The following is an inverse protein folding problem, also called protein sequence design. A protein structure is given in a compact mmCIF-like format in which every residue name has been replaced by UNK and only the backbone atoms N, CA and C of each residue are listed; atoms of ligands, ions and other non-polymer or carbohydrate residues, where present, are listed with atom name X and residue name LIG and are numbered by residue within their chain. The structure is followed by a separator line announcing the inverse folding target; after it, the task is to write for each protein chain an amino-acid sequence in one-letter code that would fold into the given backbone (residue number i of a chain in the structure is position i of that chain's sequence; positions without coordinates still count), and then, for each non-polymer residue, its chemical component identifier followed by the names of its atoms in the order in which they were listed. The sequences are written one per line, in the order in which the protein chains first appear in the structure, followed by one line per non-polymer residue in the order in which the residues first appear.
data_IF_869869903902
#
_entry.id   IF_869869903902
#
_cell.length_a   1.000
_cell.length_b   1.000
_cell.length_c   1.000
_cell.angle_alpha   90.00
_cell.angle_beta   90.00
_cell.angle_gamma   90.00
#
_symmetry.space_group_name_H-M   'P 1'
#
loop_
_entity.id
_entity.type
_entity.pdbx_description
1 polymer ?
#
# COMPACT_ATOMS: atom_id res chain seq x y z
N UNK A 1 -17.28 -8.59 -15.93
CA UNK A 1 -16.18 -8.71 -14.73
C UNK A 1 -16.23 -7.52 -13.77
N UNK A 2 -17.01 -6.45 -14.05
CA UNK A 2 -17.48 -5.61 -12.58
C UNK A 2 -17.05 -6.68 -11.61
N UNK A 3 -18.10 -7.23 -11.18
CA UNK A 3 -18.14 -7.46 -9.94
C UNK A 3 -16.50 -8.20 -9.27
N UNK A 4 -15.64 -9.02 -10.20
CA UNK A 4 -14.49 -9.16 -9.93
C UNK A 4 -13.53 -7.80 -9.40
N UNK A 5 -13.37 -7.18 -10.49
CA UNK A 5 -12.60 -5.92 -9.90
C UNK A 5 -12.86 -5.16 -8.48
N UNK A 6 -14.51 -4.99 -8.52
CA UNK A 6 -15.38 -4.45 -6.73
C UNK A 6 -14.48 -5.03 -6.02
N UNK A 7 -15.16 -5.99 -6.04
CA UNK A 7 -13.72 -7.37 -4.61
C UNK A 7 -12.91 -7.55 -4.89
N UNK A 8 -12.04 -7.35 -5.66
CA UNK A 8 -10.72 -7.27 -5.38
C UNK A 8 -10.13 -6.23 -4.98
N UNK A 9 -10.67 -4.91 -5.85
CA UNK A 9 -10.42 -3.53 -5.15
C UNK A 9 -10.67 -3.38 -3.40
N UNK A 10 -11.98 -4.48 -2.87
CA UNK A 10 -12.29 -3.67 -1.46
C UNK A 10 -11.29 -4.73 -0.63
N UNK A 11 -11.30 -5.91 -1.01
CA UNK A 11 -10.42 -6.59 -0.45
C UNK A 11 -9.09 -6.15 -0.23
N UNK A 12 -7.92 -5.77 -1.20
CA UNK A 12 -7.02 -5.29 -1.36
C UNK A 12 -7.09 -4.23 -0.39
N UNK A 13 -8.02 -2.83 -0.36
CA UNK A 13 -8.43 -1.95 0.81
C UNK A 13 -8.49 -2.18 2.06
N UNK A 14 -9.67 -3.47 2.16
CA UNK A 14 -9.10 -3.82 3.38
C UNK A 14 -7.83 -4.54 4.16
N UNK A 15 -7.50 -5.47 3.34
CA UNK A 15 -6.11 -5.98 3.96
C UNK A 15 -5.26 -4.57 4.14
N UNK A 16 -4.74 -3.57 2.79
CA UNK A 16 -3.86 -2.58 4.29
C UNK A 16 -4.40 -1.96 4.65
N UNK A 17 -5.89 -1.88 5.43
CA UNK A 17 -6.73 -1.07 6.26
C UNK A 17 -5.51 -1.51 7.43
N UNK A 18 -5.90 -3.03 7.28
CA UNK A 18 -5.87 -4.40 8.50
C UNK A 18 -4.37 -4.09 9.14
N UNK A 19 -3.09 -4.10 7.53
CA UNK A 19 -1.99 -4.36 8.46
C UNK A 19 -1.51 -2.90 8.73
N UNK A 20 -2.34 -1.49 8.06
CA UNK A 20 -1.87 -0.47 8.70
C UNK A 20 -2.61 0.20 9.70
N UNK A 21 -3.39 -0.50 10.08
CA UNK A 21 -4.18 -0.52 11.57
C UNK A 21 -2.71 -1.35 12.73
N UNK A 22 -2.56 -2.34 12.40
CA UNK A 22 -1.49 -3.47 13.40
C UNK A 22 -0.48 -2.55 13.31
N UNK A 23 0.00 -1.78 11.90
CA UNK A 23 1.75 -0.87 12.40
C UNK A 23 1.10 -0.14 13.23
N UNK A 24 -0.15 0.87 13.29
CA UNK A 24 -0.18 1.71 13.90
C UNK A 24 0.16 1.35 15.11
N UNK A 25 -1.20 0.30 15.57
CA UNK A 25 -1.40 -0.34 16.98
C UNK A 25 -0.35 -0.89 17.68
N UNK A 26 1.32 -0.97 16.68
CA UNK A 26 2.52 -1.48 17.34
C UNK A 26 3.02 -0.26 17.97
N UNK A 27 2.88 0.65 17.82
CA UNK A 27 3.23 1.89 18.09
C UNK A 27 3.15 2.42 19.62
N UNK A 28 4.57 2.85 20.26
CA UNK A 28 3.68 3.65 21.72
C UNK A 28 3.17 4.62 21.40
N UNK A 29 2.89 5.51 20.91
CA UNK A 29 2.13 6.64 21.01
C UNK A 29 0.68 6.47 21.09
N UNK A 30 0.31 4.96 20.11
CA UNK A 30 -1.05 4.27 20.11
C UNK A 30 -1.13 3.87 21.43
N UNK A 31 -0.02 2.86 21.68
CA UNK A 31 -0.31 2.00 22.81
C UNK A 31 -0.16 2.93 24.20
N UNK A 32 0.23 3.92 24.37
CA UNK A 32 -0.05 4.89 25.79
C UNK A 32 -1.64 5.72 25.25
N UNK A 33 -1.87 5.99 24.25
CA UNK A 33 -3.15 6.63 24.30
C UNK A 33 -4.20 5.20 25.08
N UNK A 34 -4.54 4.17 24.40
CA UNK A 34 -5.25 3.14 24.91
C UNK A 34 -4.76 2.26 25.79
N UNK A 35 -3.78 2.77 26.88
CA UNK A 35 -3.60 2.52 28.16
C UNK A 35 -2.90 0.69 28.30
N UNK A 36 -2.80 0.64 27.12
CA UNK A 36 -1.93 -1.19 26.85
C UNK A 36 -3.62 -2.21 26.93
N UNK A 37 -5.33 -1.71 27.23
CA UNK A 37 -5.88 -2.34 26.95
C UNK A 37 -6.44 -2.82 25.89
N UNK A 38 -5.54 -2.31 24.46
CA UNK A 38 -6.30 -2.71 23.22
C UNK A 38 -6.15 -4.26 22.27
N UNK A 39 -5.35 -4.94 23.18
CA UNK A 39 -4.51 -6.03 22.76
C UNK A 39 -5.62 -7.18 23.21
N UNK A 40 -6.50 -6.92 23.64
CA UNK A 40 -7.79 -8.26 23.35
C UNK A 40 -7.94 -9.09 22.22
N UNK A 41 -7.62 -9.65 21.95
CA UNK A 41 -8.02 -10.78 20.74
C UNK A 41 -9.58 -10.45 20.13
N UNK A 42 -10.60 -10.49 21.26
CA UNK A 42 -11.84 -9.93 20.55
C UNK A 42 -11.82 -8.65 19.83
N UNK A 43 -11.37 -7.69 20.74
CA UNK A 43 -10.96 -6.28 19.97
C UNK A 43 -10.56 -5.84 18.75
N UNK A 44 -9.67 -6.64 18.54
CA UNK A 44 -8.79 -6.63 17.31
C UNK A 44 -9.64 -7.63 15.99
N UNK A 45 -10.34 -8.84 16.22
CA UNK A 45 -11.27 -9.37 15.51
C UNK A 45 -12.78 -8.03 15.12
N UNK A 46 -13.12 -7.60 16.29
CA UNK A 46 -14.23 -6.53 16.26
C UNK A 46 -13.85 -5.55 15.34
N UNK A 47 -12.92 -4.96 15.81
CA UNK A 47 -12.06 -3.80 14.48
C UNK A 47 -11.91 -4.15 13.30
N UNK A 48 -11.86 -5.45 12.48
CA UNK A 48 -11.16 -6.13 11.77
C UNK A 48 -12.67 -6.25 10.70
N UNK A 49 -13.52 -7.03 11.22
CA UNK A 49 -15.13 -7.00 10.94
C UNK A 49 -15.93 -5.26 10.52
N UNK A 50 -15.09 -4.62 11.53
CA UNK A 50 -16.21 -3.09 11.31
C UNK A 50 -15.51 -2.56 10.07
N UNK A 51 -14.39 -2.82 10.16
CA UNK A 51 -13.31 -2.18 8.63
C UNK A 51 -14.12 -2.59 7.67
N UNK A 52 -13.96 -4.18 7.67
CA UNK A 52 -14.35 -4.75 6.14
C UNK A 52 -15.71 -3.83 5.53
N UNK A 53 -17.02 -3.77 6.68
CA UNK A 53 -17.79 -3.43 6.44
C UNK A 53 -18.10 -1.90 5.99
N UNK A 54 -17.19 -1.26 6.70
CA UNK A 54 -16.56 0.38 6.63
C UNK A 54 -16.05 0.94 5.32
N UNK A 55 -14.91 -0.42 4.55
CA UNK A 55 -14.47 -0.58 3.12
C UNK A 55 -15.44 -0.42 2.23
N UNK A 56 -16.51 -1.27 2.79
CA UNK A 56 -17.70 -1.93 1.52
C UNK A 56 -18.74 -0.58 1.50
N UNK A 57 -19.13 0.04 2.20
CA UNK A 57 -19.87 1.21 2.46
C UNK A 57 -19.17 2.27 1.63
N UNK A 58 -18.02 2.69 2.08
CA UNK A 58 -16.65 3.65 1.39
C UNK A 58 -17.08 3.58 0.12
N UNK A 59 -16.45 2.29 -0.42
CA UNK A 59 -16.43 1.65 -2.31
C UNK A 59 -17.88 2.22 -2.94
N UNK A 60 -18.94 2.24 -2.01
CA UNK A 60 -20.40 2.53 -2.85
C UNK A 60 -20.75 4.14 -2.66
N UNK A 61 -20.63 4.44 -1.55
CA UNK A 61 -21.29 5.78 -1.49
C UNK A 61 -20.08 6.93 -2.29
N UNK A 62 -19.27 7.39 -2.05
CA UNK A 62 -18.17 8.52 -2.65
C UNK A 62 -16.54 8.30 -2.69
N UNK A 63 -16.32 8.37 -3.94
CA UNK A 63 -15.02 8.24 -4.59
C UNK A 63 -13.94 8.98 -3.57
N UNK A 64 -14.40 9.89 -3.20
CA UNK A 64 -13.41 10.58 -1.71
C UNK A 64 -13.17 9.89 -1.13
N UNK A 65 -14.11 9.39 -0.48
CA UNK A 65 -14.15 8.75 1.12
C UNK A 65 -13.15 7.39 0.63
N UNK A 66 -13.19 6.74 -0.32
CA UNK A 66 -12.17 5.60 -0.94
C UNK A 66 -11.08 6.04 -0.79
N UNK A 67 -10.59 7.40 -1.57
CA UNK A 67 -9.29 7.68 -1.61
C UNK A 67 -8.57 8.00 0.28
N UNK A 68 -9.86 8.66 1.04
CA UNK A 68 -9.42 9.12 1.95
C UNK A 68 -8.84 7.99 2.99
N UNK A 69 -9.31 6.82 2.37
CA UNK A 69 -9.18 5.61 3.11
C UNK A 69 -7.46 5.25 2.74
N UNK A 70 -7.34 5.23 1.90
CA UNK A 70 -5.77 4.90 1.45
C UNK A 70 -4.80 5.94 2.16
N UNK A 71 -5.17 7.45 2.15
CA UNK A 71 -4.22 8.17 2.40
C UNK A 71 -4.17 7.86 4.26
N UNK A 72 -5.13 7.50 4.90
CA UNK A 72 -5.50 7.26 6.36
C UNK A 72 -4.45 5.93 6.92
N UNK A 73 -4.72 4.78 5.70
CA UNK A 73 -3.79 3.62 6.10
C UNK A 73 -2.58 3.90 5.91
N UNK A 74 -1.70 5.01 4.80
CA UNK A 74 -0.27 5.34 4.57
C UNK A 74 0.43 6.72 5.93
N UNK A 75 -1.03 7.42 6.73
CA UNK A 75 -0.47 7.89 7.68
C UNK A 75 -0.54 7.07 8.88
N UNK A 76 -1.59 5.52 9.01
CA UNK A 76 -1.06 4.64 9.80
C UNK A 76 0.58 4.43 9.94
N UNK A 77 0.53 3.67 8.84
CA UNK A 77 1.87 3.05 8.66
C UNK A 77 3.06 3.98 8.90
N UNK A 78 2.96 5.18 8.66
CA UNK A 78 4.06 6.21 8.57
C UNK A 78 4.32 6.70 10.69
N UNK A 79 3.68 6.25 11.15
CA UNK A 79 3.85 6.62 12.62
C UNK A 79 4.38 4.85 12.77
N UNK A 80 4.55 3.83 12.47
CA UNK A 80 5.42 3.05 12.39
C UNK A 80 6.75 2.96 12.53
N UNK A 81 7.01 4.23 11.28
CA UNK A 81 8.51 4.54 11.11
C UNK A 81 9.11 5.24 11.87
N UNK A 82 8.50 5.89 12.62
CA UNK A 82 9.27 7.19 13.55
C UNK A 82 10.21 6.72 14.55
N UNK A 83 9.26 5.21 15.09
CA UNK A 83 10.64 4.87 16.20
C UNK A 83 11.31 4.21 15.85
N UNK A 84 11.64 3.89 14.12
CA UNK A 84 13.15 3.39 13.76
C UNK A 84 14.08 4.70 13.30
N UNK A 85 13.22 5.64 13.25
CA UNK A 85 14.23 7.22 12.95
C UNK A 85 15.17 7.88 13.81
N UNK A 86 16.24 8.08 13.52
CA UNK A 86 16.79 9.25 14.80
C UNK A 86 16.45 10.17 15.28
N UNK A 87 15.02 10.46 14.75
CA UNK A 87 13.84 11.48 15.47
C UNK A 87 13.40 11.28 16.64
N UNK A 88 13.60 9.97 16.93
CA UNK A 88 12.73 9.21 18.41
C UNK A 88 14.58 9.09 19.35
N UNK A 89 15.88 9.79 19.33
CA UNK A 89 16.86 9.44 20.02
C UNK A 89 16.50 9.48 21.35
N UNK A 90 15.96 8.82 22.23
CA UNK A 90 15.95 9.04 23.96
C UNK A 90 15.26 7.83 24.56
N UNK A 91 14.42 7.25 23.85
CA UNK A 91 13.35 6.24 24.54
C UNK A 91 14.16 4.31 24.54
N UNK A 92 14.16 4.18 25.77
CA UNK A 92 15.25 2.97 26.01
C UNK A 92 13.51 1.46 25.97
N UNK A 93 12.88 2.02 24.63
CA UNK A 93 11.94 0.88 24.45
C UNK A 93 11.96 -0.10 23.45
N UNK A 94 12.68 0.52 22.67
CA UNK A 94 13.04 -0.66 21.43
C UNK A 94 12.97 -2.15 20.90
N UNK A 95 12.99 -2.63 22.32
CA UNK A 95 13.18 -4.04 22.77
C UNK A 95 11.59 -4.62 22.42
N UNK A 96 10.81 -4.30 22.70
CA UNK A 96 9.23 -4.60 22.64
C UNK A 96 8.90 -4.34 20.73
N UNK A 97 9.26 -3.62 19.49
CA UNK A 97 9.14 -3.16 18.60
C UNK A 97 8.68 -4.07 17.78
N UNK A 98 8.10 -4.40 16.79
CA UNK A 98 7.87 -4.74 15.21
C UNK A 98 9.44 -4.65 14.43
N UNK A 99 10.44 -5.84 14.45
CA UNK A 99 11.54 -5.73 13.75
C UNK A 99 11.33 -4.88 12.99
N UNK A 100 12.95 -4.14 12.41
CA UNK A 100 12.47 -3.05 11.78
C UNK A 100 12.37 -3.67 10.54
N UNK A 101 12.86 -4.76 10.08
CA UNK A 101 12.67 -5.36 8.51
C UNK A 101 11.48 -5.67 8.42
N UNK A 102 10.96 -6.30 9.45
CA UNK A 102 9.32 -6.71 9.16
C UNK A 102 8.22 -5.30 9.43
N UNK A 103 8.69 -4.52 9.96
CA UNK A 103 8.23 -3.41 10.00
C UNK A 103 8.12 -2.27 8.05
N UNK A 104 9.70 -2.76 7.68
CA UNK A 104 10.09 -2.10 6.13
C UNK A 104 8.96 -3.16 5.29
N UNK A 105 8.74 -4.17 5.83
CA UNK A 105 8.23 -5.70 4.68
C UNK A 105 6.67 -5.21 4.48
N UNK A 106 5.99 -4.87 5.84
CA UNK A 106 4.89 -4.62 6.10
C UNK A 106 4.54 -3.34 5.46
N UNK A 107 5.10 -2.33 5.51
CA UNK A 107 4.89 -1.03 4.75
C UNK A 107 4.78 -0.93 2.99
N UNK A 108 5.78 -1.99 2.68
CA UNK A 108 5.73 -1.94 1.42
C UNK A 108 4.07 -2.48 0.70
N UNK A 109 3.78 -3.54 1.37
CA UNK A 109 3.23 -4.67 1.55
C UNK A 109 1.78 -3.32 1.64
N UNK A 110 1.54 -2.73 2.48
CA UNK A 110 0.08 -1.54 2.60
C UNK A 110 0.73 -0.85 1.42
N UNK A 111 1.50 -0.48 0.37
CA UNK A 111 1.35 0.37 -0.31
C UNK A 111 1.16 -0.52 -1.67
N UNK A 112 1.91 -1.63 -1.61
CA UNK A 112 1.35 -2.49 -2.99
C UNK A 112 -0.65 -2.47 -2.85
N UNK A 113 -0.94 -3.25 -1.75
CA UNK A 113 -2.32 -3.54 -1.61
C UNK A 113 -2.96 -2.17 -2.55
N UNK A 114 -2.66 -1.01 -1.63
CA UNK A 114 -3.38 0.08 -1.87
C UNK A 114 -2.87 0.67 -3.27
N UNK A 115 -2.42 0.27 -4.01
CA UNK A 115 -1.93 0.50 -5.82
C UNK A 115 -2.67 -0.10 -6.28
N UNK A 116 -3.07 -1.47 -6.04
CA UNK A 116 -3.99 -2.76 -6.78
C UNK A 116 -5.47 -2.05 -6.51
N UNK A 117 -5.63 -1.71 -5.21
CA UNK A 117 -6.96 -1.38 -4.55
C UNK A 117 -7.08 0.05 -5.79
N UNK A 118 -7.01 0.87 -5.75
CA UNK A 118 -7.28 2.33 -6.04
C UNK A 118 -7.06 1.74 -7.63
N UNK A 119 -6.37 1.06 -8.58
CA UNK A 119 -6.46 0.73 -9.64
C UNK A 119 -7.47 0.03 -10.35
N UNK A 120 -7.92 -1.17 -9.23
CA UNK A 120 -8.89 -2.12 -9.83
C UNK A 120 -10.28 -0.60 -9.48
N UNK A 121 -10.48 -0.04 -8.46
CA UNK A 121 -11.51 0.90 -8.55
C UNK A 121 -11.43 1.88 -9.47
N UNK A 122 -10.31 2.30 -10.16
CA UNK A 122 -10.20 3.17 -11.53
C UNK A 122 -10.94 2.00 -12.67
N UNK A 123 -10.23 0.90 -12.61
CA UNK A 123 -10.83 -0.39 -14.15
C UNK A 123 -12.18 -0.16 -13.92
N UNK A 124 -13.03 -0.41 -13.33
CA UNK A 124 -14.46 -0.42 -12.43
C UNK A 124 -15.20 1.02 -13.04
N UNK A 125 -14.80 2.23 -13.04
CA UNK A 125 -14.98 3.24 -13.67
C UNK A 125 -15.28 3.44 -15.29
N UNK A 126 -14.29 2.58 -15.58
CA UNK A 126 -13.43 3.06 -17.32
C UNK A 126 -14.83 2.07 -17.87
N UNK A 127 -14.81 0.87 -17.17
CA UNK A 127 -15.92 -0.19 -17.55
C UNK A 127 -17.33 0.29 -17.65
N UNK A 128 -17.44 1.12 -16.60
CA UNK A 128 -18.84 1.88 -16.64
C UNK A 128 -19.27 2.76 -17.51
N UNK A 129 -18.07 3.33 -17.87
CA UNK A 129 -17.87 4.77 -19.08
C UNK A 129 -18.15 4.22 -20.37
N UNK A 130 -17.22 2.88 -20.89
CA UNK A 130 -17.39 2.43 -22.21
C UNK A 130 -18.95 1.70 -22.07
N UNK A 131 -19.03 1.27 -21.25
CA UNK A 131 -20.43 0.54 -21.16
C UNK A 131 -21.63 1.50 -21.71
N UNK A 132 -21.56 2.58 -21.15
CA UNK A 132 -22.17 3.99 -21.21
C UNK A 132 -22.20 4.57 -22.90
N UNK A 133 -20.69 4.57 -23.52
CA UNK A 133 -20.88 4.64 -24.58
C UNK A 133 -21.14 3.84 -26.05
N UNK A 134 -21.28 2.59 -25.42
CA UNK A 134 -21.93 1.71 -26.15
C UNK A 134 -20.98 0.61 -26.88
N UNK A 135 -19.78 0.39 -26.24
CA UNK A 135 -18.94 -0.43 -26.38
C UNK A 135 -18.69 -1.82 -26.25
N UNK A 136 -18.36 -2.40 -27.29
CA UNK A 136 -18.88 -3.84 -26.88
C UNK A 136 -18.21 -4.31 -25.43
N UNK A 137 -19.01 -5.05 -24.76
CA UNK A 137 -18.78 -5.92 -23.65
C UNK A 137 -17.73 -6.66 -23.46
N UNK A 138 -17.46 -7.78 -24.56
CA UNK A 138 -16.63 -8.49 -25.00
C UNK A 138 -15.00 -7.77 -25.02
N UNK A 139 -15.08 -6.52 -25.46
CA UNK A 139 -14.20 -5.31 -26.34
C UNK A 139 -13.39 -4.96 -24.73
N UNK A 140 -14.53 -4.39 -24.02
CA UNK A 140 -14.09 -3.64 -22.24
C UNK A 140 -13.45 -4.49 -22.04
N UNK A 141 -13.90 -6.10 -21.83
CA UNK A 141 -13.43 -7.64 -21.26
C UNK A 141 -11.99 -7.43 -21.76
N UNK A 142 -11.27 -7.64 -23.13
CA UNK A 142 -10.37 -7.83 -23.45
C UNK A 142 -9.10 -6.73 -23.20
N UNK A 143 -10.02 -5.69 -23.25
CA UNK A 143 -8.86 -4.44 -22.72
C UNK A 143 -8.53 -4.25 -21.10
N UNK A 144 -9.55 -4.67 -20.45
CA UNK A 144 -9.24 -4.41 -19.03
C UNK A 144 -8.23 -6.26 -18.60
N UNK A 145 -8.68 -6.70 -19.37
CA UNK A 145 -7.77 -8.36 -19.04
C UNK A 145 -6.59 -7.88 -19.40
N UNK A 146 -6.03 -7.07 -20.51
CA UNK A 146 -4.84 -6.76 -20.74
C UNK A 146 -4.07 -5.74 -19.74
N UNK A 147 -4.73 -4.86 -19.54
CA UNK A 147 -4.31 -3.90 -18.76
C UNK A 147 -4.15 -4.43 -17.61
N UNK A 148 -4.92 -5.17 -16.80
CA UNK A 148 -4.87 -5.81 -15.63
C UNK A 148 -3.58 -6.63 -15.73
N UNK A 149 -3.32 -7.75 -16.71
CA UNK A 149 -1.89 -8.48 -16.70
C UNK A 149 -0.88 -7.44 -16.60
N UNK A 150 -0.88 -6.70 -17.79
CA UNK A 150 0.13 -5.40 -17.73
C UNK A 150 0.60 -4.75 -16.09
N UNK A 151 -0.10 -4.27 -15.71
CA UNK A 151 -0.02 -3.38 -14.06
C UNK A 151 0.45 -4.47 -13.15
N UNK A 152 -0.42 -5.83 -13.44
CA UNK A 152 0.05 -7.00 -12.50
C UNK A 152 1.84 -7.47 -12.29
N UNK A 153 2.13 -7.71 -13.34
CA UNK A 153 3.45 -7.35 -14.11
C UNK A 153 4.68 -6.58 -13.33
N UNK A 154 3.81 -4.87 -13.76
CA UNK A 154 4.83 -4.10 -13.40
C UNK A 154 4.89 -4.00 -12.15
N UNK A 155 4.17 -4.19 -11.07
CA UNK A 155 3.94 -4.10 -9.40
C UNK A 155 4.48 -5.23 -9.17
N UNK A 156 4.64 -5.97 -9.94
CA UNK A 156 5.65 -7.46 -9.28
C UNK A 156 6.72 -7.31 -9.41
N UNK A 157 7.61 -6.83 -10.41
CA UNK A 157 8.69 -6.17 -10.88
C UNK A 157 9.11 -5.17 -10.11
N UNK A 158 8.33 -4.10 -9.74
CA UNK A 158 8.34 -2.68 -8.69
C UNK A 158 8.34 -3.94 -7.54
N UNK A 159 7.52 -4.28 -6.93
CA UNK A 159 7.74 -4.77 -5.34
C UNK A 159 9.05 -5.78 -5.25
N UNK A 160 9.68 -6.42 -6.46
CA UNK A 160 11.24 -7.21 -6.38
C UNK A 160 11.89 -6.39 -6.19
N UNK A 161 11.67 -5.45 -7.04
CA UNK A 161 13.22 -4.54 -6.81
C UNK A 161 13.02 -3.67 -5.58
N UNK A 162 11.67 -3.16 -4.87
CA UNK A 162 11.57 -2.74 -3.20
C UNK A 162 11.95 -3.19 -2.76
N UNK A 163 12.02 -4.66 -2.62
CA UNK A 163 12.07 -5.61 -1.55
C UNK A 163 13.82 -5.75 -1.56
N UNK A 164 14.23 -5.97 -3.20
CA UNK A 164 15.67 -5.91 -3.47
C UNK A 164 16.34 -4.95 -2.54
N UNK A 165 15.94 -3.33 -2.70
CA UNK A 165 16.85 -2.18 -2.04
C UNK A 165 16.72 -2.30 -1.06
N UNK A 166 15.42 -2.79 0.25
CA UNK A 166 14.89 -3.15 1.57
C UNK A 166 16.38 -3.78 2.10
N UNK A 167 16.67 -4.96 1.35
CA UNK A 167 17.14 -6.46 1.68
C UNK A 167 18.51 -5.60 1.79
N UNK A 168 19.31 -4.96 1.04
CA UNK A 168 20.36 -4.39 0.37
C UNK A 168 20.66 -2.82 1.78
N UNK A 169 19.33 -2.57 1.58
CA UNK A 169 19.68 -1.28 3.17
C UNK A 169 20.18 -1.56 4.16
N UNK A 170 19.40 -2.66 4.80
CA UNK A 170 19.75 -3.39 6.10
C UNK A 170 20.97 -4.11 5.83
N UNK A 171 21.25 -5.04 4.60
CA UNK A 171 22.65 -5.03 5.13
C UNK A 171 23.94 -4.06 4.71
N UNK A 172 23.51 -2.73 4.28
CA UNK A 172 24.34 -1.89 4.54
C UNK A 172 24.49 -1.04 5.88
N UNK A 173 23.29 -0.92 6.54
CA UNK A 173 23.12 -0.50 7.84
C UNK A 173 23.74 -1.25 9.21
N UNK A 174 23.77 -2.87 8.84
CA UNK A 174 24.66 -3.65 9.23
C UNK A 174 26.22 -3.99 9.23
N UNK A 175 26.93 -3.74 7.76
CA UNK A 175 28.14 -4.36 7.82
C UNK A 175 28.75 -3.02 7.35
N UNK A 176 28.64 -1.60 7.46
CA UNK A 176 29.51 -0.79 7.30
C UNK A 176 29.43 -0.39 5.76
N UNK A 177 28.65 -0.45 4.98
CA UNK A 177 28.60 -0.32 3.34
C UNK A 177 29.71 0.76 2.71
N UNK A 178 30.20 0.20 1.51
CA UNK A 178 31.30 1.40 1.21
C UNK A 178 30.22 2.60 0.68
N UNK A 179 30.48 3.99 0.41
CA UNK A 179 30.22 5.11 0.26
C UNK A 179 29.76 5.15 -1.65
N UNK A 180 29.99 4.12 -2.14
CA UNK A 180 30.03 4.13 -3.45
C UNK A 180 28.85 3.42 -3.65
N UNK A 181 28.73 2.51 -2.73
CA UNK A 181 27.19 1.19 -2.68
C UNK A 181 26.58 2.01 -2.67
N UNK A 182 26.65 2.91 -1.07
CA UNK A 182 25.51 4.01 -0.54
C UNK A 182 24.87 4.33 -1.90
N UNK A 183 25.68 5.48 -2.70
CA UNK A 183 25.09 6.55 -3.46
C UNK A 183 24.61 5.55 -4.79
N UNK A 184 25.03 4.39 -4.80
CA UNK A 184 24.44 3.62 -6.27
C UNK A 184 23.39 3.28 -6.08
N UNK A 185 22.67 2.52 -4.60
CA UNK A 185 21.54 2.61 -4.05
C UNK A 185 20.75 3.46 -3.81
N UNK A 186 20.89 4.84 -3.66
CA UNK A 186 20.33 5.62 -3.76
C UNK A 186 19.96 6.51 -5.11
N UNK A 187 20.70 5.99 -6.11
CA UNK A 187 20.55 6.37 -7.66
C UNK A 187 19.65 5.32 -8.19
N UNK A 188 19.84 3.88 -8.04
CA UNK A 188 18.56 3.24 -7.96
C UNK A 188 17.60 3.49 -7.40
N UNK A 189 16.99 4.24 -6.28
CA UNK A 189 15.81 4.25 -6.07
C UNK A 189 15.44 5.61 -6.82
N UNK A 190 16.06 6.57 -6.51
CA UNK A 190 15.85 7.89 -7.36
C UNK A 190 15.18 7.47 -8.22
N UNK A 191 15.87 6.54 -9.55
CA UNK A 191 15.32 5.97 -10.83
C UNK A 191 13.72 5.31 -11.06
N UNK A 192 13.53 4.65 -9.73
CA UNK A 192 12.42 3.99 -9.37
C UNK A 192 11.51 4.97 -9.37
N UNK A 193 11.22 5.87 -8.37
CA UNK A 193 10.79 6.80 -8.08
C UNK A 193 10.45 7.80 -9.48
N UNK A 194 11.44 7.96 -10.54
CA UNK A 194 11.49 8.47 -11.78
C UNK A 194 10.28 7.78 -12.42
N UNK A 195 10.77 6.60 -12.30
CA UNK A 195 10.70 5.74 -13.40
C UNK A 195 8.77 5.41 -12.72
N UNK A 196 8.48 5.19 -11.84
CA UNK A 196 7.11 5.25 -11.21
C UNK A 196 6.42 6.08 -11.87
N UNK A 197 7.00 7.47 -11.60
CA UNK A 197 6.26 8.88 -12.24
C UNK A 197 6.13 8.54 -13.65
N UNK A 198 7.39 8.68 -14.36
CA UNK A 198 6.61 8.56 -15.49
C UNK A 198 6.10 7.44 -16.13
N UNK A 199 5.91 6.28 -15.37
CA UNK A 199 4.75 5.42 -16.24
C UNK A 199 3.24 5.61 -15.79
N UNK A 200 3.32 6.63 -14.77
CA UNK A 200 2.04 7.27 -14.22
C UNK A 200 1.71 8.19 -15.11
N UNK A 201 2.37 9.00 -15.13
CA UNK A 201 2.37 9.97 -15.86
C UNK A 201 1.77 9.51 -17.81
N UNK A 202 2.49 8.88 -17.93
CA UNK A 202 2.45 8.49 -19.67
C UNK A 202 1.08 7.66 -19.95
N UNK A 203 0.95 6.70 -18.28
CA UNK A 203 -0.51 6.07 -18.71
C UNK A 203 -1.78 6.67 -19.25
N UNK A 204 -1.92 8.09 -19.36
CA UNK A 204 -2.57 9.36 -19.30
C UNK A 204 -2.97 9.41 -20.72
N UNK A 205 -2.14 8.89 -21.89
CA UNK A 205 -1.75 8.97 -22.93
C UNK A 205 -2.10 7.84 -23.76
N UNK A 206 -2.53 7.02 -23.70
CA UNK A 206 -3.09 5.89 -24.52
C UNK A 206 -5.23 6.10 -24.44
N UNK A 207 -5.10 7.18 -25.13
CA UNK A 207 -6.42 7.67 -26.01
C UNK A 207 -5.58 8.13 -27.32
N UNK A 208 -5.45 7.39 -27.94
CA UNK A 208 -5.76 7.40 -29.54
C UNK A 208 -6.46 6.31 -30.38
#
# INVERSE_FOLDING_TARGET
MKYKLSVASISMMAFAYIISYYLLYSTPPYQAMVNGEALNVRGIIFTNLITVVFVIIAHYLKKSIYKAMAIVCILFSSFAVLPHSRFLIGSNEIENFIPIELTAVMILAVVVLLMFSLRFNKYKEYYKEWYSEGVEEKEIHKILAQKTKFYSLFNILITGICLFLVSVGFKMLYENASASFIIFTAFLGLALITGCIVFISRSIFFTK
#
